data_IF_849235365912
#
_entry.id   IF_849235365912
#
_cell.length_a   1.000
_cell.length_b   1.000
_cell.length_c   1.000
_cell.angle_alpha   90.00
_cell.angle_beta   90.00
_cell.angle_gamma   90.00
#
_symmetry.space_group_name_H-M   'P 1'
#
loop_
_entity.id
_entity.type
_entity.pdbx_description
1 polymer ?
#
# COMPACT_ATOMS: atom_id res chain seq x y z
N UNK A 1 -11.14 -14.88 11.42
CA UNK A 1 -10.24 -14.51 10.55
C UNK A 1 -9.75 -13.02 11.24
N UNK A 2 -8.43 -12.75 10.83
CA UNK A 2 -7.71 -11.59 11.40
C UNK A 2 -8.51 -10.78 11.10
N UNK A 3 -8.80 -9.11 11.58
CA UNK A 3 -9.85 -7.93 11.41
C UNK A 3 -8.07 -7.12 11.76
N UNK A 4 -7.60 -6.93 10.59
CA UNK A 4 -6.98 -5.59 10.03
C UNK A 4 -6.81 -4.22 9.84
N UNK A 5 -6.13 -3.29 10.17
CA UNK A 5 -6.26 -1.83 10.54
C UNK A 5 -4.70 -1.41 10.38
N UNK A 6 -5.22 -0.12 10.14
CA UNK A 6 -3.67 0.77 10.36
C UNK A 6 -3.82 1.25 11.85
N UNK A 7 -2.49 1.05 12.24
CA UNK A 7 -2.34 1.29 13.95
C UNK A 7 -2.05 2.94 13.93
N UNK A 8 -1.62 3.79 12.48
CA UNK A 8 -1.30 5.11 12.97
C UNK A 8 -1.95 5.65 11.39
N UNK A 9 -3.12 6.26 11.17
CA UNK A 9 -3.54 6.56 10.04
C UNK A 9 -2.82 7.14 8.88
N UNK A 10 -2.98 6.43 7.44
CA UNK A 10 -1.95 7.31 6.26
C UNK A 10 -2.35 8.63 5.94
N UNK A 11 -1.99 9.73 5.72
CA UNK A 11 -2.13 10.88 5.05
C UNK A 11 -2.82 10.41 3.41
N UNK A 12 -3.51 11.23 3.15
CA UNK A 12 -3.46 11.34 1.51
C UNK A 12 -2.61 11.44 0.72
N UNK A 13 -2.37 10.00 -0.08
CA UNK A 13 -0.70 10.22 -0.64
C UNK A 13 -0.96 10.74 -2.08
N UNK A 14 0.19 11.62 -2.04
CA UNK A 14 0.49 12.04 -3.50
C UNK A 14 1.67 11.75 -4.15
N UNK A 15 1.25 11.64 -5.27
CA UNK A 15 2.51 10.78 -6.46
C UNK A 15 2.51 11.30 -7.06
N UNK A 16 3.89 12.00 -7.41
CA UNK A 16 4.29 12.36 -8.51
C UNK A 16 4.91 11.52 -9.43
N UNK A 17 3.86 11.57 -10.89
CA UNK A 17 4.02 10.91 -12.11
C UNK A 17 5.81 11.02 -12.13
N UNK A 18 6.25 9.56 -12.60
CA UNK A 18 7.41 9.21 -13.34
C UNK A 18 8.70 9.22 -12.30
N UNK A 19 8.01 9.49 -10.75
CA UNK A 19 8.86 9.47 -9.85
C UNK A 19 8.77 7.88 -8.33
N UNK A 20 9.35 7.15 -7.96
CA UNK A 20 9.26 6.43 -7.44
C UNK A 20 8.06 6.85 -6.37
N UNK A 21 7.21 6.02 -5.49
CA UNK A 21 6.78 6.18 -4.67
C UNK A 21 6.84 5.34 -2.99
N UNK A 22 7.51 5.31 -2.12
CA UNK A 22 7.20 4.60 -1.14
C UNK A 22 6.42 4.98 -0.07
N UNK A 23 5.79 3.70 0.35
CA UNK A 23 4.30 3.72 1.55
C UNK A 23 4.84 2.84 2.27
N UNK A 24 5.13 3.33 3.46
CA UNK A 24 5.20 2.58 4.69
C UNK A 24 4.21 2.96 6.04
N UNK A 25 3.62 1.67 6.27
CA UNK A 25 2.93 1.11 7.05
C UNK A 25 2.88 0.79 8.38
N UNK A 26 2.30 0.69 9.20
CA UNK A 26 2.16 -0.29 10.94
C UNK A 26 0.60 -0.86 10.58
N UNK A 27 0.92 -1.95 10.94
CA UNK A 27 -0.52 -2.66 10.78
C UNK A 27 -1.22 -3.34 12.34
N UNK A 28 -2.05 -3.00 12.47
CA UNK A 28 -2.63 -3.74 14.13
C UNK A 28 -3.97 -4.40 14.28
N UNK A 29 -4.21 -5.65 15.12
CA UNK A 29 -5.52 -6.20 14.80
C UNK A 29 -6.38 -5.72 15.79
N UNK A 30 -7.36 -5.20 14.75
CA UNK A 30 -8.41 -4.26 15.19
C UNK A 30 -9.38 -4.54 16.31
N UNK A 31 -9.06 -5.85 16.79
CA UNK A 31 -10.02 -6.60 17.79
C UNK A 31 -9.09 -6.25 19.52
N UNK A 32 -8.11 -6.77 19.16
CA UNK A 32 -7.15 -7.28 20.41
C UNK A 32 -6.07 -5.54 20.64
N UNK A 33 -5.97 -4.37 19.63
CA UNK A 33 -5.19 -3.20 19.00
C UNK A 33 -3.59 -4.24 19.26
N UNK A 34 -3.06 -4.76 19.14
CA UNK A 34 -1.85 -5.57 19.18
C UNK A 34 -1.49 -5.48 17.81
N UNK A 35 0.17 -5.54 18.13
CA UNK A 35 0.78 -5.18 16.10
C UNK A 35 0.26 -6.78 15.89
N UNK A 36 0.00 -6.35 14.23
CA UNK A 36 0.06 -7.84 13.41
C UNK A 36 1.47 -8.46 12.89
N UNK A 37 1.36 -9.60 13.73
CA UNK A 37 2.80 -10.15 13.12
C UNK A 37 2.57 -10.59 11.67
N UNK A 38 3.75 -10.33 10.94
CA UNK A 38 4.00 -10.37 9.48
C UNK A 38 3.87 -11.97 9.28
N UNK A 39 4.12 -12.80 10.16
CA UNK A 39 5.15 -13.88 9.83
C UNK A 39 3.76 -15.40 8.91
N UNK A 40 3.86 -15.47 7.71
CA UNK A 40 3.42 -15.91 6.95
C UNK A 40 2.35 -15.02 6.32
N UNK A 41 2.56 -13.83 6.23
CA UNK A 41 1.90 -13.27 5.29
C UNK A 41 3.10 -12.39 4.26
N UNK A 42 2.20 -12.25 3.34
CA UNK A 42 2.74 -10.76 2.42
C UNK A 42 2.03 -9.56 1.90
N UNK A 43 3.04 -8.52 2.08
CA UNK A 43 2.18 -7.12 1.85
C UNK A 43 1.89 -6.95 0.60
N UNK A 44 0.67 -6.52 0.44
CA UNK A 44 0.49 -6.16 -0.92
C UNK A 44 -0.19 -4.81 -1.22
N UNK A 45 0.19 -3.49 -2.48
CA UNK A 45 -0.56 -2.56 -2.84
C UNK A 45 -1.13 -2.46 -3.68
N UNK A 46 -1.91 -1.72 -3.85
CA UNK A 46 -2.55 -2.02 -5.50
C UNK A 46 -3.24 -0.31 -5.53
N UNK A 47 -2.56 0.65 -6.85
CA UNK A 47 -3.09 1.53 -6.47
C UNK A 47 -4.71 1.73 -7.82
N UNK A 48 -5.39 2.05 -7.71
CA UNK A 48 -6.59 1.93 -8.86
C UNK A 48 -6.80 3.64 -8.98
N UNK A 49 -7.00 3.87 -10.15
CA UNK A 49 -7.25 5.21 -10.97
C UNK A 49 -8.08 4.95 -12.18
N UNK A 50 -9.57 5.03 -11.98
CA UNK A 50 -10.33 4.93 -12.98
C UNK A 50 -10.62 3.04 -13.62
N UNK A 51 -10.11 3.31 -14.58
CA UNK A 51 -10.07 1.61 -15.22
C UNK A 51 -8.49 1.27 -14.76
N UNK A 52 -7.67 2.07 -14.82
CA UNK A 52 -6.20 1.42 -14.52
C UNK A 52 -6.04 1.07 -12.87
N UNK A 53 -5.02 -0.15 -12.86
CA UNK A 53 -4.66 -0.41 -11.52
C UNK A 53 -3.21 -0.68 -11.73
N UNK A 54 -2.42 -0.87 -10.66
CA UNK A 54 -1.17 -0.98 -10.56
C UNK A 54 -0.83 -1.54 -8.98
N UNK A 55 -0.02 -2.83 -9.20
CA UNK A 55 0.61 -3.53 -8.18
C UNK A 55 1.87 -2.79 -7.63
N UNK A 56 2.11 -2.47 -6.24
CA UNK A 56 3.49 -2.41 -6.30
C UNK A 56 4.28 -3.03 -6.62
N UNK A 57 5.76 -2.85 -7.06
CA UNK A 57 6.99 -3.38 -7.51
C UNK A 57 7.53 -4.30 -6.52
N UNK A 58 7.82 -4.22 -5.03
CA UNK A 58 8.32 -4.58 -4.69
C UNK A 58 8.01 -4.19 -3.07
N UNK A 59 8.45 -5.19 -1.92
CA UNK A 59 7.65 -4.84 -0.44
C UNK A 59 8.92 -5.38 0.28
N UNK A 60 8.69 -4.97 1.59
CA UNK A 60 9.62 -5.25 2.32
C UNK A 60 9.18 -5.65 3.67
N UNK A 61 8.80 -6.55 4.92
CA UNK A 61 9.02 -6.45 6.08
C UNK A 61 9.65 -5.90 6.52
N UNK A 62 9.48 -4.32 7.19
CA UNK A 62 10.66 -3.87 8.21
C UNK A 62 10.58 -4.56 9.73
N UNK A 63 9.56 -4.57 10.35
CA UNK A 63 9.09 -5.09 11.11
C UNK A 63 8.31 -6.28 11.40
N UNK A 64 8.53 -7.78 11.50
CA UNK A 64 7.51 -8.72 11.59
C UNK A 64 6.87 -8.62 12.61
N UNK A 65 7.38 -8.88 13.64
CA UNK A 65 6.35 -8.55 15.17
C UNK A 65 6.00 -7.24 15.55
N UNK A 66 6.54 -6.42 15.20
CA UNK A 66 5.95 -4.83 14.91
C UNK A 66 4.95 -4.36 14.49
N UNK A 67 5.05 -4.99 13.13
CA UNK A 67 3.40 -4.95 12.05
C UNK A 67 3.46 -3.95 10.96
N UNK A 68 5.14 -3.47 10.83
CA UNK A 68 5.73 -2.59 10.10
C UNK A 68 6.06 -3.56 8.89
N UNK A 69 5.55 -2.98 7.48
CA UNK A 69 5.59 -3.25 6.48
C UNK A 69 5.96 -1.87 4.81
N UNK A 70 6.59 -2.38 4.60
CA UNK A 70 6.50 -1.21 3.16
C UNK A 70 6.25 -1.45 2.29
N UNK A 71 5.60 -1.18 0.81
CA UNK A 71 5.77 -1.11 -0.29
C UNK A 71 6.05 -0.10 -1.32
N UNK A 72 6.43 -0.72 -2.73
CA UNK A 72 7.36 0.87 -3.40
C UNK A 72 6.96 0.56 -5.26
N UNK A 73 6.40 1.72 -5.33
CA UNK A 73 6.03 1.77 -6.58
C UNK A 73 7.13 2.69 -7.12
N UNK A 74 7.86 1.71 -8.78
CA UNK A 74 8.54 2.79 -9.56
C UNK A 74 7.94 3.71 -10.20
N UNK A 75 9.25 4.31 -10.31
CA UNK A 75 9.16 5.83 -11.23
C UNK A 75 8.28 5.28 -12.50
N UNK A 76 8.68 4.03 -13.69
CA UNK A 76 7.78 3.65 -14.54
C UNK A 76 6.56 3.12 -14.67
N UNK A 77 6.23 2.73 -13.00
CA UNK A 77 5.05 2.63 -12.46
C UNK A 77 3.87 4.04 -12.90
N UNK A 78 4.45 4.76 -11.83
CA UNK A 78 3.64 5.65 -11.48
C UNK A 78 4.03 6.88 -13.11
N UNK A 79 4.57 6.73 -14.21
CA UNK A 79 4.84 7.37 -14.82
C UNK A 79 3.99 6.96 -16.10
N UNK A 80 3.09 5.74 -15.68
CA UNK A 80 2.37 5.42 -16.89
C UNK A 80 1.01 5.93 -16.27
N UNK A 81 1.18 6.57 -15.54
CA UNK A 81 -0.31 7.29 -15.19
C UNK A 81 -0.30 8.97 -16.02
N UNK A 82 -1.05 8.94 -17.39
CA UNK A 82 -1.12 9.60 -18.15
C UNK A 82 -1.35 11.24 -17.77
N UNK A 83 -2.52 11.52 -16.57
CA UNK A 83 -2.86 13.02 -15.91
C UNK A 83 -2.92 12.68 -14.78
N UNK A 84 -2.70 13.92 -14.60
CA UNK A 84 -3.47 14.01 -12.97
C UNK A 84 -4.33 13.84 -12.39
N UNK A 85 -5.17 13.21 -11.23
CA UNK A 85 -5.74 11.97 -10.72
C UNK A 85 -6.20 11.50 -10.11
N UNK A 86 -7.09 11.20 -9.65
CA UNK A 86 -7.74 11.42 -8.00
C UNK A 86 -7.90 8.99 -8.08
N UNK A 87 -7.44 8.87 -7.18
CA UNK A 87 -7.46 7.00 -6.92
C UNK A 87 -7.55 6.34 -5.68
N UNK A 88 -7.19 5.43 -5.50
CA UNK A 88 -7.18 4.39 -4.26
C UNK A 88 -6.15 3.57 -4.09
N UNK A 89 -5.61 3.43 -3.29
CA UNK A 89 -4.44 3.01 -2.84
C UNK A 89 -5.08 2.10 -1.99
N UNK A 90 -4.95 1.11 -2.28
CA UNK A 90 -5.44 -0.44 -1.40
C UNK A 90 -4.30 -1.81 -0.76
N UNK A 91 -4.33 -1.45 0.38
CA UNK A 91 -3.30 -2.00 1.65
C UNK A 91 -4.34 -3.43 1.68
N UNK A 92 -2.85 -4.68 1.34
CA UNK A 92 -3.74 -6.16 1.77
C UNK A 92 -2.49 -6.70 2.72
N UNK A 93 -2.68 -7.85 3.24
CA UNK A 93 -1.91 -8.39 4.21
C UNK A 93 -2.06 -10.23 3.38
N UNK A 94 -1.74 -10.56 2.29
CA UNK A 94 -1.51 -11.75 1.81
C UNK A 94 -1.52 -13.21 2.53
N UNK A 95 -1.93 -14.13 3.31
CA UNK A 95 -1.73 -15.43 3.21
C UNK A 95 -0.97 -16.11 2.61
N UNK A 96 0.49 -16.43 3.04
CA UNK A 96 1.25 -17.25 2.23
C UNK A 96 0.06 -19.11 2.11
N UNK A 97 -0.37 -19.35 3.15
CA UNK A 97 -0.79 -20.70 2.81
C UNK A 97 -1.99 -20.46 1.98
N UNK A 98 -3.00 -19.77 2.10
CA UNK A 98 -3.73 -19.89 0.77
C UNK A 98 -3.89 -18.82 -0.27
N UNK A 99 -4.97 -18.62 -1.10
CA UNK A 99 -5.16 -17.46 -2.00
C UNK A 99 -6.35 -16.18 -1.10
N UNK A 100 -6.73 -16.52 0.37
CA UNK A 100 -7.30 -15.08 0.57
C UNK A 100 -6.20 -13.71 0.74
N UNK A 101 -7.37 -12.68 0.51
CA UNK A 101 -6.77 -11.32 0.66
C UNK A 101 -7.02 -10.42 1.94
N UNK A 102 -6.25 -10.46 2.63
CA UNK A 102 -6.96 -9.74 4.35
C UNK A 102 -6.82 -7.90 3.95
N UNK A 103 -8.01 -7.48 3.71
CA UNK A 103 -7.72 -5.71 3.49
C UNK A 103 -7.24 -5.60 4.74
N UNK A 104 -6.81 -4.32 4.38
CA UNK A 104 -6.18 -3.26 5.58
C UNK A 104 -6.72 -2.32 5.61
N UNK A 105 -6.71 -1.45 4.65
CA UNK A 105 -7.12 0.09 4.29
C UNK A 105 -6.89 0.53 3.37
N UNK A 106 -7.64 1.29 2.81
CA UNK A 106 -7.74 2.14 1.42
C UNK A 106 -7.88 3.72 1.54
N UNK A 107 -6.59 4.16 1.06
CA UNK A 107 -6.06 5.69 1.34
C UNK A 107 -6.60 6.49 0.16
N UNK A 108 -6.85 7.33 0.12
CA UNK A 108 -6.59 8.47 -1.16
C UNK A 108 -5.42 8.32 -1.75
N UNK A 109 -5.54 8.55 -3.07
CA UNK A 109 -4.26 9.04 -3.52
C UNK A 109 -4.23 10.10 -4.38
N UNK A 110 -3.59 10.97 -5.17
CA UNK A 110 -3.90 11.82 -5.93
C UNK A 110 -2.57 12.10 -6.47
N UNK A 111 -2.36 11.41 -8.11
CA UNK A 111 -2.02 11.62 -9.05
C UNK A 111 -0.82 13.30 -9.40
N UNK A 112 0.29 13.88 -9.17
CA UNK A 112 0.02 15.32 -9.93
C UNK A 112 1.16 15.06 -11.14
N UNK A 113 1.31 16.40 -11.78
CA UNK A 113 2.23 16.53 -12.81
C UNK A 113 3.30 15.40 -12.86
N UNK A 114 3.84 15.39 -13.82
CA UNK A 114 4.89 14.66 -13.57
C UNK A 114 5.99 16.16 -12.89
N UNK A 115 7.30 15.80 -12.50
CA UNK A 115 8.48 16.97 -11.70
C UNK A 115 8.93 17.31 -13.03
N UNK A 116 8.87 18.36 -12.98
CA UNK A 116 9.97 19.14 -13.83
C UNK A 116 11.20 19.53 -13.56
N UNK A 117 12.00 18.81 -14.31
CA UNK A 117 13.71 18.78 -14.24
C UNK A 117 14.27 19.76 -14.47
#
# INVERSE_FOLDING_TARGET
MPNLDLATPLPEQVIVRGENHEVSFHVHNADSGQNFNWSGYTPRAVITVGSASISAASFSVISQAGGTAQVIFTASQTGGITKASWGSLILYADPTANSENLHIATVPVRFTAEAIS
#
